data_IF_923797167837
#
_entry.id   IF_923797167837
#
_cell.length_a   1.000
_cell.length_b   1.000
_cell.length_c   1.000
_cell.angle_alpha   90.00
_cell.angle_beta   90.00
_cell.angle_gamma   90.00
#
_symmetry.space_group_name_H-M   'P 1'
#
loop_
_entity.id
_entity.type
_entity.pdbx_description
1 polymer ?
#
# COMPACT_ATOMS: atom_id res chain seq x y z
N UNK A 1 -6.43 5.07 3.22
CA UNK A 1 -7.05 6.43 3.96
C UNK A 1 -5.94 7.77 3.77
N UNK A 2 -6.76 9.28 3.30
CA UNK A 2 -5.64 10.10 3.19
C UNK A 2 -4.71 10.53 4.70
N UNK A 3 -5.24 9.83 5.67
CA UNK A 3 -4.31 10.06 6.62
C UNK A 3 -2.82 9.46 6.50
N UNK A 4 -3.05 8.50 5.57
CA UNK A 4 -1.97 7.74 5.58
C UNK A 4 -0.45 8.04 5.18
N UNK A 5 -0.60 9.37 4.22
CA UNK A 5 0.41 10.43 4.21
C UNK A 5 1.44 10.38 4.17
N UNK A 6 2.75 9.80 3.94
CA UNK A 6 4.34 10.35 4.70
C UNK A 6 4.16 9.33 6.02
N UNK A 7 3.06 8.28 6.36
CA UNK A 7 3.13 7.45 7.62
C UNK A 7 3.31 5.83 7.29
N UNK A 8 3.50 5.72 5.68
CA UNK A 8 3.40 4.17 5.47
C UNK A 8 4.52 4.19 4.48
N UNK A 9 4.62 2.77 4.35
CA UNK A 9 5.25 2.20 3.37
C UNK A 9 4.69 0.78 2.51
N UNK A 10 5.41 1.06 1.30
CA UNK A 10 4.57 0.19 0.15
C UNK A 10 5.66 -0.47 -0.26
N UNK A 11 5.56 -1.81 -0.38
CA UNK A 11 6.50 -3.15 -0.20
C UNK A 11 6.70 -3.63 -1.86
N UNK A 12 7.27 -4.06 -2.90
CA UNK A 12 7.39 -4.84 -3.80
C UNK A 12 8.59 -5.54 -4.24
N UNK A 13 8.47 -6.53 -4.61
CA UNK A 13 10.25 -7.73 -4.91
C UNK A 13 10.65 -7.74 -3.79
N UNK A 14 10.64 -7.51 -2.54
CA UNK A 14 11.69 -7.41 -1.46
C UNK A 14 11.57 -6.26 -0.89
N UNK A 15 11.59 -5.13 -1.34
CA UNK A 15 11.86 -4.14 -1.28
C UNK A 15 10.76 -3.04 -0.45
N UNK A 16 10.92 -2.26 0.17
CA UNK A 16 10.21 -1.33 0.89
C UNK A 16 10.48 0.28 0.54
N UNK A 17 9.63 1.03 0.02
CA UNK A 17 9.62 2.16 -0.79
C UNK A 17 8.39 3.37 0.39
N UNK A 18 9.05 4.54 1.26
CA UNK A 18 8.31 5.21 1.66
C UNK A 18 7.10 5.97 0.59
N UNK A 19 6.05 5.93 1.38
CA UNK A 19 4.74 6.94 0.72
C UNK A 19 5.29 8.12 1.12
N UNK A 20 5.37 9.10 0.01
CA UNK A 20 6.01 10.38 0.16
C UNK A 20 4.64 11.11 -0.69
N UNK A 21 4.92 12.57 -0.18
CA UNK A 21 3.57 13.61 -0.45
C UNK A 21 2.22 13.35 -0.01
N UNK A 22 1.18 13.92 -1.00
CA UNK A 22 -0.40 13.68 -0.72
C UNK A 22 -0.54 11.79 -1.07
N UNK A 23 -2.00 11.59 -0.78
CA UNK A 23 -2.73 10.54 -1.51
C UNK A 23 -3.87 11.34 -2.38
N UNK A 24 -3.57 10.88 -3.36
CA UNK A 24 -5.04 11.33 -4.30
C UNK A 24 -5.74 10.29 -4.34
N UNK A 25 -7.08 10.77 -5.06
CA UNK A 25 -8.45 9.42 -5.19
C UNK A 25 -8.26 8.54 -5.68
N UNK A 26 -6.97 8.54 -6.81
CA UNK A 26 -6.93 7.53 -8.20
C UNK A 26 -5.22 6.96 -7.81
N UNK A 27 -4.55 8.24 -7.01
CA UNK A 27 -3.15 7.67 -7.43
C UNK A 27 -2.18 8.51 -6.04
N UNK A 28 -1.12 7.32 -5.33
CA UNK A 28 0.00 8.24 -4.71
C UNK A 28 1.56 8.18 -5.36
N UNK A 29 2.01 8.61 -4.55
CA UNK A 29 3.61 8.10 -4.91
C UNK A 29 4.52 7.90 -3.72
N UNK A 30 5.29 6.92 -4.27
CA UNK A 30 6.40 6.23 -3.32
C UNK A 30 8.10 6.58 -3.78
N UNK A 31 8.65 6.87 -2.71
CA UNK A 31 10.00 7.06 -2.80
C UNK A 31 10.72 6.01 -3.13
N UNK A 32 11.25 5.80 -4.80
CA UNK A 32 11.91 4.69 -4.79
C UNK A 32 13.28 4.75 -5.44
N UNK A 33 13.79 5.94 -4.51
CA UNK A 33 15.63 6.10 -5.05
C UNK A 33 16.28 4.76 -4.23
N UNK A 34 15.95 4.01 -3.48
CA UNK A 34 17.11 2.82 -2.86
C UNK A 34 16.54 1.95 -3.57
N UNK A 35 15.48 1.59 -4.64
CA UNK A 35 15.19 0.47 -4.94
C UNK A 35 15.73 0.04 -6.71
N UNK A 36 16.15 -0.87 -7.10
CA UNK A 36 16.78 -1.59 -8.26
C UNK A 36 15.89 -0.77 -9.49
N UNK A 37 16.83 0.07 -10.33
CA UNK A 37 15.83 0.77 -11.58
C UNK A 37 15.02 -0.91 -12.17
N UNK A 38 15.76 -2.26 -12.12
CA UNK A 38 15.21 -3.36 -13.20
C UNK A 38 14.37 -3.68 -12.49
N UNK A 39 13.25 -3.00 -11.39
CA UNK A 39 12.34 -3.75 -10.46
C UNK A 39 10.93 -2.09 -10.52
N UNK A 40 11.85 -1.37 -11.33
CA UNK A 40 11.09 0.24 -11.11
C UNK A 40 10.56 0.15 -12.67
N UNK A 41 9.73 -1.16 -13.52
CA UNK A 41 9.33 -0.99 -14.15
C UNK A 41 8.00 -0.31 -14.74
N UNK A 42 7.03 0.27 -15.32
CA UNK A 42 5.58 0.58 -15.50
C UNK A 42 4.50 -0.62 -15.54
N UNK A 43 4.20 -0.80 -14.75
CA UNK A 43 2.90 -1.84 -14.72
C UNK A 43 3.79 -2.75 -13.46
N UNK A 44 4.60 -2.56 -12.81
CA UNK A 44 4.66 -3.23 -11.92
C UNK A 44 4.10 -3.10 -10.54
N UNK A 45 3.46 -4.27 -10.01
CA UNK A 45 2.84 -4.50 -9.21
C UNK A 45 3.41 -4.30 -7.76
N UNK A 46 2.74 -3.71 -6.65
CA UNK A 46 3.20 -3.02 -5.60
C UNK A 46 2.06 -3.80 -4.47
N UNK A 47 2.10 -4.18 -3.09
CA UNK A 47 1.55 -4.36 -1.98
C UNK A 47 1.35 -3.17 -1.26
N UNK A 48 0.48 -2.97 -1.11
CA UNK A 48 0.11 -1.96 0.28
C UNK A 48 -0.49 -2.69 2.01
N UNK A 49 -1.21 -3.86 1.52
CA UNK A 49 -0.88 -4.88 2.49
C UNK A 49 -0.84 -5.81 2.01
N UNK A 50 0.12 -6.88 2.93
CA UNK A 50 0.66 -8.32 2.56
C UNK A 50 1.07 -8.78 3.63
N UNK A 51 1.62 -9.68 3.85
CA UNK A 51 1.92 -10.66 4.84
C UNK A 51 3.49 -10.28 5.60
N UNK A 52 4.05 -8.77 5.06
CA UNK A 52 4.84 -8.09 5.95
C UNK A 52 4.25 -6.68 6.45
N UNK A 53 2.97 -6.56 6.23
CA UNK A 53 2.69 -4.99 6.49
C UNK A 53 1.12 -5.44 6.15
N UNK A 54 0.39 -5.59 7.97
CA UNK A 54 -1.35 -6.30 7.87
C UNK A 54 -1.94 -4.85 7.74
N UNK A 55 -3.27 -5.44 7.85
CA UNK A 55 -4.24 -4.36 8.13
C UNK A 55 -3.87 -3.74 10.17
N UNK A 56 -3.59 -4.37 10.38
CA UNK A 56 -3.00 -4.08 12.38
C UNK A 56 -1.99 -3.09 12.07
N UNK A 57 -1.01 -3.31 11.54
CA UNK A 57 -0.07 -2.19 11.09
C UNK A 57 -0.37 -0.76 10.60
N UNK A 58 -1.01 -1.20 9.63
CA UNK A 58 -1.77 0.17 9.24
C UNK A 58 -2.53 0.98 9.79
N UNK A 59 -3.23 -0.10 10.88
CA UNK A 59 -4.29 0.65 12.08
C UNK A 59 -3.30 0.89 12.98
N UNK A 60 -2.21 1.00 12.89
CA UNK A 60 -1.64 1.73 14.00
C UNK A 60 -0.80 2.70 13.63
N UNK A 61 -0.12 2.95 12.78
CA UNK A 61 0.31 3.64 11.80
C UNK A 61 -0.47 4.97 11.91
N UNK A 62 -2.01 4.64 11.71
CA UNK A 62 -2.87 5.90 11.34
C UNK A 62 -4.05 6.11 11.79
N UNK A 63 -4.20 5.36 13.16
CA UNK A 63 -5.06 5.36 14.43
C UNK A 63 -6.74 5.00 13.86
N UNK A 64 -6.74 4.26 12.54
CA UNK A 64 -8.05 3.54 12.23
C UNK A 64 -8.30 1.96 12.87
N UNK A 65 -9.21 1.38 12.64
CA UNK A 65 -9.60 0.27 13.34
C UNK A 65 -9.40 -0.45 12.04
N UNK A 66 -8.93 -2.12 11.78
CA UNK A 66 -8.56 -2.57 10.80
C UNK A 66 -9.18 -3.81 10.84
N UNK A 67 -10.50 -3.95 10.57
CA UNK A 67 -12.23 -4.42 10.47
C UNK A 67 -12.31 -3.53 9.28
N UNK A 68 -12.66 -2.10 10.05
CA UNK A 68 -12.94 -0.52 9.08
C UNK A 68 -11.92 -0.73 8.04
N UNK A 69 -10.98 -0.84 7.96
CA UNK A 69 -10.20 -0.33 6.93
C UNK A 69 -10.60 -1.50 5.41
N UNK A 70 -10.49 -3.15 6.51
CA UNK A 70 -10.85 -4.35 5.08
C UNK A 70 -12.26 -3.50 4.83
N UNK A 71 -13.54 -3.12 5.35
CA UNK A 71 -14.81 -3.14 4.83
C UNK A 71 -15.05 -2.13 3.87
N UNK A 72 -13.89 -0.55 4.47
CA UNK A 72 -13.81 0.28 3.59
C UNK A 72 -13.42 0.10 2.21
N UNK A 73 -12.68 -1.14 1.77
CA UNK A 73 -12.17 -1.18 0.44
C UNK A 73 -13.14 -0.94 -0.45
N UNK A 74 -12.76 0.03 -1.40
CA UNK A 74 -13.99 0.60 -2.45
C UNK A 74 -14.05 -0.23 -3.55
N UNK A 75 -15.18 -0.40 -4.25
CA UNK A 75 -15.58 -1.00 -5.68
C UNK A 75 -14.56 -1.03 -6.48
N UNK A 76 -14.02 0.20 -6.29
CA UNK A 76 -12.71 0.26 -7.88
C UNK A 76 -11.44 -0.93 -7.38
N UNK A 77 -11.62 -1.41 -6.12
CA UNK A 77 -10.46 -2.59 -6.27
C UNK A 77 -10.90 -3.87 -6.17
N UNK A 78 -10.78 -4.57 -7.89
CA UNK A 78 -11.32 -5.68 -8.21
C UNK A 78 -10.64 -6.84 -7.46
N UNK A 79 -11.40 -7.57 -7.11
CA UNK A 79 -11.67 -8.67 -5.76
C UNK A 79 -11.15 -10.21 -6.86
N UNK A 80 -9.94 -10.54 -6.48
CA UNK A 80 -9.79 -11.62 -6.99
C UNK A 80 -10.02 -13.07 -5.95
N UNK A 81 -10.86 -14.18 -5.91
CA UNK A 81 -10.94 -15.36 -5.05
C UNK A 81 -10.23 -16.16 -5.28
N UNK A 82 -8.80 -16.35 -4.61
CA UNK A 82 -7.93 -17.92 -5.13
C UNK A 82 -8.55 -19.15 -4.26
N UNK A 83 -8.56 -20.02 -4.62
CA UNK A 83 -9.64 -21.64 -3.98
C UNK A 83 -7.65 -21.41 -3.30
N UNK A 84 -8.06 -22.01 -1.90
CA UNK A 84 -6.95 -22.17 -0.94
C UNK A 84 -6.65 -23.79 -1.43
#
# INVERSE_FOLDING_TARGET
PWACANKISVRFAGYSAPLIGTICMEYITIDITDVPESLCGLGTFVELLGKDFTPDDLGAAVGVNPPELLTRLGAGCTRRYVKA
#
